data_IF_030477434498
#
_entry.id   IF_030477434498
#
_cell.length_a   1.000
_cell.length_b   1.000
_cell.length_c   1.000
_cell.angle_alpha   90.00
_cell.angle_beta   90.00
_cell.angle_gamma   90.00
#
_symmetry.space_group_name_H-M   'P 1'
#
loop_
_entity.id
_entity.type
_entity.pdbx_description
1 polymer ?
#
# COMPACT_ATOMS: atom_id res chain seq x y z
N UNK A 1 32.73 61.28 -35.41
CA UNK A 1 31.14 61.35 -36.19
C UNK A 1 29.94 60.70 -36.06
N UNK A 2 28.73 61.60 -35.48
CA UNK A 2 27.88 60.42 -34.21
C UNK A 2 26.76 60.11 -35.72
N UNK A 3 26.19 58.83 -35.88
CA UNK A 3 25.32 58.33 -36.52
C UNK A 3 24.19 57.88 -35.52
N UNK A 4 23.38 58.42 -35.48
CA UNK A 4 21.91 57.82 -34.52
C UNK A 4 21.25 57.24 -35.54
N UNK A 5 20.77 56.09 -35.23
CA UNK A 5 19.92 55.51 -36.08
C UNK A 5 18.74 54.70 -35.08
N UNK A 6 17.07 55.39 -35.12
CA UNK A 6 16.35 54.99 -34.63
C UNK A 6 15.55 54.25 -35.77
N UNK A 7 14.93 52.77 -35.38
CA UNK A 7 13.91 52.07 -35.61
C UNK A 7 12.75 51.46 -34.64
N UNK A 8 11.70 51.57 -34.64
CA UNK A 8 10.56 51.81 -33.78
C UNK A 8 9.75 50.80 -33.23
N UNK A 9 8.87 51.05 -32.29
CA UNK A 9 8.15 49.49 -31.76
C UNK A 9 7.39 49.51 -32.25
N UNK A 10 7.35 48.18 -32.59
CA UNK A 10 6.63 46.60 -33.28
C UNK A 10 5.92 46.17 -32.20
N UNK A 11 4.29 46.91 -31.76
CA UNK A 11 3.36 46.33 -30.83
C UNK A 11 2.97 44.87 -31.63
N UNK A 12 3.29 43.89 -31.09
CA UNK A 12 2.71 42.88 -31.97
C UNK A 12 1.74 42.20 -30.21
N UNK A 13 0.31 42.55 -30.86
CA UNK A 13 -0.62 42.25 -30.06
C UNK A 13 -1.00 40.93 -30.03
N UNK A 14 -0.27 39.87 -29.09
CA UNK A 14 -0.78 39.03 -29.19
C UNK A 14 -2.14 38.33 -28.79
N UNK A 15 -2.97 37.86 -29.24
CA UNK A 15 -4.25 37.53 -29.35
C UNK A 15 -4.35 36.05 -28.35
N UNK A 16 -4.22 35.37 -26.96
CA UNK A 16 -4.61 34.85 -26.50
C UNK A 16 -6.02 34.32 -26.05
N UNK A 17 -5.91 33.31 -27.30
CA UNK A 17 -7.04 32.20 -27.48
C UNK A 17 -7.15 31.77 -25.95
N UNK A 18 -8.64 32.18 -25.49
CA UNK A 18 -8.93 31.18 -24.40
C UNK A 18 -9.48 29.83 -24.52
N UNK A 19 -8.97 28.84 -24.73
CA UNK A 19 -9.55 27.66 -25.36
C UNK A 19 -9.83 27.28 -23.82
N UNK A 20 -11.62 27.62 -23.29
CA UNK A 20 -11.95 27.28 -22.22
C UNK A 20 -12.27 24.87 -22.93
N UNK A 21 -11.09 24.70 -22.00
CA UNK A 21 -11.17 23.93 -21.77
C UNK A 21 -12.14 23.10 -20.42
N UNK A 22 -13.22 22.66 -21.03
CA UNK A 22 -14.57 22.39 -19.36
C UNK A 22 -13.65 21.09 -18.74
N UNK A 23 -13.24 21.55 -17.69
CA UNK A 23 -12.52 20.45 -17.30
C UNK A 23 -13.80 19.21 -16.64
N UNK A 24 -13.65 18.73 -17.25
CA UNK A 24 -14.70 16.89 -16.62
C UNK A 24 -14.33 17.12 -15.10
N UNK A 25 -15.35 17.87 -14.09
CA UNK A 25 -14.99 17.16 -12.52
C UNK A 25 -15.13 15.88 -12.73
N UNK A 26 -13.55 14.80 -12.66
CA UNK A 26 -13.95 13.43 -12.39
C UNK A 26 -14.54 13.19 -10.93
N UNK A 27 -15.97 12.82 -11.05
CA UNK A 27 -17.03 12.50 -9.72
C UNK A 27 -15.82 11.85 -9.13
N UNK A 28 -15.67 12.42 -7.72
CA UNK A 28 -14.94 11.98 -6.59
C UNK A 28 -15.19 10.41 -6.17
N UNK A 29 -13.81 9.64 -6.95
CA UNK A 29 -13.44 8.05 -6.11
C UNK A 29 -14.19 8.36 -4.55
N UNK A 30 -15.06 7.16 -4.33
CA UNK A 30 -15.28 6.96 -3.34
C UNK A 30 -14.04 6.97 -1.96
N UNK A 31 -14.72 7.81 -1.11
CA UNK A 31 -13.64 8.68 -0.39
C UNK A 31 -12.97 7.26 0.28
N UNK A 32 -11.56 7.12 0.42
CA UNK A 32 -10.88 5.84 1.24
C UNK A 32 -10.26 6.35 2.53
N UNK A 33 -10.49 6.04 3.36
CA UNK A 33 -10.26 6.01 4.86
C UNK A 33 -8.92 4.74 5.00
N UNK A 34 -8.01 4.94 6.31
CA UNK A 34 -7.17 4.65 6.35
C UNK A 34 -7.73 2.74 6.84
N UNK A 35 -8.78 3.06 7.66
CA UNK A 35 -9.47 1.52 7.96
C UNK A 35 -9.85 0.81 6.38
N UNK A 36 -10.91 1.70 5.61
CA UNK A 36 -11.28 1.09 4.52
C UNK A 36 -9.71 0.11 3.78
N UNK A 37 -8.64 1.56 3.24
CA UNK A 37 -7.24 0.97 3.21
C UNK A 37 -7.21 -1.00 3.08
N UNK A 38 -7.02 -1.20 5.07
CA UNK A 38 -6.40 -1.81 5.81
C UNK A 38 -7.32 -2.90 5.60
N UNK A 39 -9.17 -2.63 5.78
CA UNK A 39 -9.56 -4.06 5.17
C UNK A 39 -10.02 -4.81 3.90
N UNK A 40 -9.27 -3.95 2.70
CA UNK A 40 -9.48 -4.38 1.71
C UNK A 40 -8.10 -5.21 1.64
N UNK A 41 -7.21 -4.40 2.06
CA UNK A 41 -5.44 -5.60 2.02
C UNK A 41 -5.54 -6.72 3.17
N UNK A 42 -6.26 -6.84 3.98
CA UNK A 42 -6.57 -7.73 5.02
C UNK A 42 -7.23 -8.93 4.34
N UNK A 43 -8.12 -8.54 3.68
CA UNK A 43 -9.46 -9.50 2.85
C UNK A 43 -8.31 -10.16 1.68
N UNK A 44 -7.49 -9.64 1.04
CA UNK A 44 -6.60 -9.80 -0.12
C UNK A 44 -5.12 -10.83 0.11
N UNK A 45 -4.74 -10.41 1.55
CA UNK A 45 -3.86 -11.49 2.09
C UNK A 45 -4.66 -12.44 2.91
N UNK A 46 -5.34 -12.37 2.94
CA UNK A 46 -6.74 -13.93 3.57
C UNK A 46 -6.85 -14.68 2.23
N UNK A 47 -6.99 -13.58 1.16
CA UNK A 47 -7.42 -14.72 -0.07
C UNK A 47 -6.00 -15.55 -0.59
N UNK A 48 -4.91 -14.45 -0.35
CA UNK A 48 -3.41 -14.87 -1.11
C UNK A 48 -2.92 -16.27 -0.29
N UNK A 49 -3.45 -16.01 0.50
CA UNK A 49 -2.99 -17.27 1.95
C UNK A 49 -3.71 -18.30 1.75
N UNK A 50 -4.90 -18.45 2.00
CA UNK A 50 -5.99 -19.43 1.31
C UNK A 50 -5.25 -20.24 -0.09
N UNK A 51 -5.26 -19.40 -1.02
CA UNK A 51 -4.50 -20.26 -2.28
C UNK A 51 -3.13 -20.88 -1.74
N UNK A 52 -2.33 -20.21 -1.32
CA UNK A 52 -1.01 -20.48 -0.82
C UNK A 52 -1.18 -22.06 -0.20
N UNK A 53 -1.97 -22.00 0.57
CA UNK A 53 -2.37 -23.52 0.83
C UNK A 53 -3.45 -24.69 -0.09
N UNK A 54 -3.41 -24.08 -1.34
CA UNK A 54 -3.92 -25.03 -2.14
C UNK A 54 -5.85 -24.38 -2.46
N UNK A 55 -6.17 -23.97 -2.03
CA UNK A 55 -7.33 -22.96 -2.48
C UNK A 55 -7.45 -22.52 -3.84
N UNK A 56 -8.41 -23.46 -4.69
CA UNK A 56 -8.33 -22.50 -5.90
C UNK A 56 -9.76 -21.09 -5.72
N UNK A 57 -9.71 -20.24 -6.79
CA UNK A 57 -10.73 -19.44 -7.17
C UNK A 57 -12.22 -19.60 -7.09
N UNK A 58 -12.35 -21.01 -7.40
CA UNK A 58 -13.66 -21.66 -7.53
C UNK A 58 -14.16 -21.82 -6.26
N UNK A 59 -13.45 -22.79 -5.22
CA UNK A 59 -13.37 -23.05 -3.96
C UNK A 59 -13.95 -21.48 -3.26
N UNK A 60 -12.98 -20.75 -3.54
CA UNK A 60 -13.29 -19.75 -2.28
C UNK A 60 -14.51 -18.94 -2.74
N UNK A 61 -14.59 -19.09 -4.33
CA UNK A 61 -15.61 -18.32 -4.23
C UNK A 61 -17.26 -18.72 -3.77
N UNK A 62 -17.28 -20.48 -3.84
CA UNK A 62 -18.10 -20.89 -3.52
C UNK A 62 -18.57 -20.88 -2.05
N UNK A 63 -17.04 -20.60 -1.33
CA UNK A 63 -17.29 -20.96 0.27
C UNK A 63 -17.37 -19.30 1.33
N UNK A 64 -16.81 -18.47 0.58
CA UNK A 64 -16.74 -17.21 1.18
C UNK A 64 -18.17 -16.72 0.90
N UNK A 65 -19.03 -16.17 2.31
CA UNK A 65 -19.80 -15.25 2.60
C UNK A 65 -19.92 -14.55 1.13
N UNK A 66 -21.40 -13.96 0.89
CA UNK A 66 -22.10 -13.17 -0.50
C UNK A 66 -21.86 -11.71 0.25
N UNK A 67 -21.64 -11.69 1.57
CA UNK A 67 -21.22 -10.59 2.25
C UNK A 67 -19.69 -9.82 2.51
N UNK A 68 -18.84 -10.96 1.72
CA UNK A 68 -17.72 -10.64 1.59
C UNK A 68 -17.32 -9.71 0.44
N UNK A 69 -16.68 -8.46 0.59
CA UNK A 69 -16.61 -7.61 -0.53
C UNK A 69 -15.85 -7.94 -1.50
N UNK A 70 -15.34 -9.02 -1.40
CA UNK A 70 -14.70 -9.51 -2.92
C UNK A 70 -15.40 -10.20 -3.96
N UNK A 71 -15.85 -9.54 -4.89
CA UNK A 71 -16.27 -9.75 -5.59
C UNK A 71 -15.36 -11.29 -6.57
N UNK A 72 -16.47 -12.09 -6.99
CA UNK A 72 -15.75 -13.18 -7.64
C UNK A 72 -14.69 -12.65 -8.76
N UNK A 73 -14.61 -11.80 -9.31
CA UNK A 73 -13.82 -10.73 -10.20
C UNK A 73 -12.37 -10.76 -9.35
N UNK A 74 -12.67 -10.31 -8.14
CA UNK A 74 -11.43 -10.08 -7.54
C UNK A 74 -10.48 -11.18 -7.17
N UNK A 75 -11.26 -11.76 -7.00
CA UNK A 75 -10.59 -13.96 -6.74
C UNK A 75 -9.93 -14.41 -7.69
N UNK A 76 -10.95 -14.35 -8.66
CA UNK A 76 -10.36 -14.77 -10.41
C UNK A 76 -9.27 -13.67 -10.31
N UNK A 77 -8.66 -12.81 -10.62
CA UNK A 77 -8.01 -11.74 -11.17
C UNK A 77 -6.58 -12.06 -9.96
N UNK A 78 -6.63 -12.16 -8.75
CA UNK A 78 -5.79 -12.59 -7.48
C UNK A 78 -5.31 -13.98 -8.17
N UNK A 79 -5.43 -14.84 -8.24
CA UNK A 79 -5.37 -16.24 -8.71
C UNK A 79 -4.70 -16.52 -9.83
N UNK A 80 -5.35 -15.58 -11.17
CA UNK A 80 -4.29 -15.05 -11.95
C UNK A 80 -3.24 -14.42 -11.70
N UNK A 81 -3.18 -13.90 -11.14
CA UNK A 81 -1.80 -12.94 -10.39
C UNK A 81 -0.70 -13.65 -9.74
N UNK A 82 -1.64 -14.69 -9.02
CA UNK A 82 -0.13 -15.31 -8.54
C UNK A 82 0.33 -16.55 -9.33
N UNK A 83 -0.39 -17.10 -10.25
CA UNK A 83 -0.05 -18.26 -11.35
C UNK A 83 0.77 -17.56 -12.13
N UNK A 84 0.71 -16.21 -12.44
CA UNK A 84 1.35 -15.29 -13.55
C UNK A 84 2.85 -14.79 -12.91
N UNK A 85 2.62 -14.47 -11.63
CA UNK A 85 3.91 -13.82 -11.17
C UNK A 85 4.58 -14.54 -9.35
N UNK A 86 4.22 -15.64 -9.40
CA UNK A 86 4.01 -16.19 -7.82
C UNK A 86 3.77 -15.58 -6.60
N UNK A 87 3.48 -16.47 -5.61
CA UNK A 87 3.11 -15.47 -4.67
C UNK A 87 3.80 -14.70 -4.13
N UNK A 88 5.06 -14.54 -3.71
CA UNK A 88 6.13 -13.34 -3.06
C UNK A 88 5.89 -12.10 -3.96
N UNK A 89 5.53 -11.90 -5.66
CA UNK A 89 5.46 -10.68 -6.06
C UNK A 89 3.86 -10.24 -5.60
N UNK A 90 3.19 -11.12 -5.76
CA UNK A 90 1.65 -10.51 -5.51
C UNK A 90 1.60 -10.43 -3.62
N UNK A 91 2.37 -10.93 -3.04
CA UNK A 91 2.12 -10.57 -1.34
C UNK A 91 2.89 -9.00 -1.53
N UNK A 92 3.83 -9.16 -1.92
CA UNK A 92 5.10 -7.66 -2.12
C UNK A 92 3.66 -6.73 -2.76
N UNK A 93 2.89 -6.85 -3.60
CA UNK A 93 2.21 -5.89 -4.77
C UNK A 93 1.17 -5.58 -3.72
N UNK A 94 1.13 -6.36 -2.99
CA UNK A 94 -0.49 -6.03 -2.47
C UNK A 94 0.00 -5.24 -0.94
N UNK A 95 1.75 -5.59 -0.32
CA UNK A 95 1.74 -4.59 1.00
C UNK A 95 2.13 -3.04 0.35
N UNK A 96 2.39 -2.58 -0.85
CA UNK A 96 2.94 -1.30 -1.70
C UNK A 96 1.44 -0.83 -2.28
N UNK A 97 0.58 -2.16 -2.57
CA UNK A 97 -0.90 -1.02 -2.36
C UNK A 97 -1.63 -0.49 -1.33
N UNK A 98 -1.13 -1.31 -0.55
CA UNK A 98 -1.65 -0.70 0.95
C UNK A 98 -1.41 0.33 1.72
N UNK A 99 0.33 0.79 1.31
CA UNK A 99 1.36 1.79 1.62
C UNK A 99 0.66 3.01 0.68
N UNK A 100 0.22 2.65 -0.61
CA UNK A 100 -0.36 4.06 -1.49
C UNK A 100 -1.09 4.31 -0.92
N UNK A 101 -2.52 3.47 -0.53
CA UNK A 101 -3.86 3.79 -0.18
C UNK A 101 -3.87 4.59 0.75
N UNK A 102 -2.92 4.23 2.15
CA UNK A 102 -2.62 4.49 3.11
C UNK A 102 -2.10 6.61 2.95
N UNK A 103 -0.64 6.02 2.17
CA UNK A 103 -0.30 7.48 1.66
C UNK A 103 -1.28 8.62 0.96
N UNK A 104 -1.86 8.07 0.40
CA UNK A 104 -3.28 9.44 -0.29
C UNK A 104 -4.38 9.72 0.54
N UNK A 105 -4.58 8.60 1.60
CA UNK A 105 -5.65 9.17 2.52
C UNK A 105 -5.06 10.15 3.43
N UNK A 106 -3.65 10.01 3.94
CA UNK A 106 -2.78 10.97 4.80
C UNK A 106 -2.46 12.15 3.53
N UNK A 107 -2.35 12.28 2.31
CA UNK A 107 -1.90 13.89 1.55
C UNK A 107 -3.40 14.39 2.14
N UNK A 108 -4.56 13.38 1.58
CA UNK A 108 -5.91 14.09 1.43
C UNK A 108 -6.37 14.83 3.27
N UNK A 109 -6.41 13.81 4.10
CA UNK A 109 -7.40 14.05 5.27
C UNK A 109 -6.48 14.30 6.26
N UNK A 110 -4.80 14.37 5.98
CA UNK A 110 -3.51 14.45 7.27
C UNK A 110 -3.66 13.56 8.34
N UNK A 111 -3.16 13.71 9.48
CA UNK A 111 -3.16 12.36 10.38
C UNK A 111 -4.87 12.07 11.58
N UNK A 112 -5.08 11.28 11.68
CA UNK A 112 -6.60 10.97 12.24
C UNK A 112 -6.09 11.52 13.63
N UNK A 113 -6.91 11.88 14.37
CA UNK A 113 -7.29 12.04 16.13
C UNK A 113 -6.92 11.08 16.89
N UNK A 114 -5.76 11.23 17.74
CA UNK A 114 -5.07 10.19 18.91
C UNK A 114 -6.22 9.43 19.60
N UNK A 115 -6.31 8.05 19.49
CA UNK A 115 -7.31 7.38 20.17
C UNK A 115 -8.34 6.95 18.55
N UNK A 116 -8.62 7.74 17.72
CA UNK A 116 -9.74 7.26 16.72
C UNK A 116 -9.03 5.91 16.31
N UNK A 117 -10.05 5.07 15.95
CA UNK A 117 -9.81 3.50 14.92
C UNK A 117 -8.98 4.14 13.71
N UNK A 118 -9.15 5.21 13.11
CA UNK A 118 -8.36 5.86 11.90
C UNK A 118 -7.02 6.06 12.00
N UNK A 119 -6.57 6.53 13.20
CA UNK A 119 -5.39 6.61 14.30
C UNK A 119 -4.41 4.70 13.82
N UNK A 120 -5.76 4.37 14.65
CA UNK A 120 -4.87 2.73 14.80
C UNK A 120 -4.95 2.10 12.98
N UNK A 121 -5.54 2.42 12.49
CA UNK A 121 -5.11 1.69 11.13
C UNK A 121 -4.18 2.66 10.27
N UNK A 122 -3.64 3.98 10.31
CA UNK A 122 -3.01 4.46 10.16
C UNK A 122 -1.54 3.83 10.78
N UNK A 123 -1.60 3.86 11.98
CA UNK A 123 -0.29 3.31 12.83
C UNK A 123 0.30 1.95 12.08
N UNK A 124 -0.95 0.89 11.97
CA UNK A 124 -1.20 -0.30 11.19
C UNK A 124 -0.38 -0.06 10.12
N UNK A 125 -0.44 0.70 9.35
CA UNK A 125 -0.14 1.41 7.74
C UNK A 125 1.43 1.09 7.64
N UNK A 126 1.56 1.83 8.67
CA UNK A 126 3.09 2.70 8.94
C UNK A 126 4.02 1.25 9.36
N UNK A 127 3.48 0.53 10.57
CA UNK A 127 4.63 -1.19 10.74
C UNK A 127 4.42 -1.90 9.39
N UNK A 128 3.24 -2.22 8.74
CA UNK A 128 3.42 -2.60 7.59
C UNK A 128 4.54 -1.98 6.70
N UNK A 129 4.53 -1.08 6.34
CA UNK A 129 5.56 0.21 5.29
C UNK A 129 6.84 -0.76 6.24
N UNK A 130 7.16 -0.16 6.92
CA UNK A 130 8.82 -0.98 7.72
C UNK A 130 8.72 -1.98 7.69
N UNK A 131 8.10 -2.89 8.02
CA UNK A 131 8.12 -4.58 7.56
C UNK A 131 9.05 -5.18 6.19
N UNK A 132 7.81 -4.31 5.41
CA UNK A 132 8.36 -4.58 3.93
C UNK A 132 9.33 -3.96 3.47
N UNK A 133 9.86 -2.48 4.02
CA UNK A 133 10.98 -2.41 3.71
C UNK A 133 12.35 -3.15 4.23
N UNK A 134 12.00 -3.61 5.36
CA UNK A 134 12.99 -4.76 5.96
C UNK A 134 13.28 -5.85 4.86
N UNK A 135 12.16 -6.49 5.05
CA UNK A 135 12.46 -7.92 3.98
C UNK A 135 12.59 -7.40 2.82
N UNK A 136 12.50 -6.14 2.67
CA UNK A 136 13.48 -5.98 0.73
C UNK A 136 14.89 -5.88 1.01
N UNK A 137 15.12 -5.33 1.71
CA UNK A 137 16.61 -4.64 2.17
C UNK A 137 17.23 -6.65 2.32
N UNK A 138 17.05 -6.95 3.52
CA UNK A 138 17.36 -8.52 3.76
C UNK A 138 17.32 -8.88 2.13
N UNK A 139 16.19 -9.13 1.45
CA UNK A 139 16.17 -9.95 0.25
C UNK A 139 17.02 -9.48 -0.84
N UNK A 140 17.02 -7.99 -0.59
CA UNK A 140 18.62 -7.81 -1.33
C UNK A 140 19.96 -7.56 -1.05
N UNK A 141 20.57 -8.52 0.15
CA UNK A 141 21.25 -9.00 0.81
C UNK A 141 22.24 -8.17 2.26
N UNK A 142 21.05 -7.07 2.70
CA UNK A 142 21.45 -6.52 3.49
C UNK A 142 21.41 -7.21 5.04
N UNK A 143 22.01 -7.08 6.04
CA UNK A 143 22.46 -7.54 7.20
C UNK A 143 21.17 -6.78 8.42
N UNK A 144 21.42 -7.63 9.59
CA UNK A 144 20.88 -6.83 10.74
C UNK A 144 21.79 -5.36 11.50
N UNK A 145 23.30 -5.66 10.62
CA UNK A 145 24.06 -4.38 11.03
C UNK A 145 24.12 -3.39 10.02
N UNK A 146 23.37 -3.80 8.83
CA UNK A 146 23.00 -2.16 7.83
C UNK A 146 21.59 -2.10 7.89
N UNK A 147 21.00 -2.87 8.77
CA UNK A 147 19.46 -2.53 8.76
C UNK A 147 19.07 -1.81 10.21
N UNK A 148 19.58 -2.09 11.17
CA UNK A 148 18.96 -1.86 12.86
C UNK A 148 20.15 0.02 12.56
N UNK A 149 20.33 0.05 12.57
CA UNK A 149 20.81 1.48 12.71
C UNK A 149 19.75 2.79 12.33
N UNK A 150 18.90 2.11 11.12
CA UNK A 150 18.68 2.94 10.16
C UNK A 150 16.77 2.97 11.29
N UNK A 151 16.50 2.03 11.87
CA UNK A 151 15.61 1.84 12.69
C UNK A 151 15.25 2.09 14.24
N UNK A 152 14.34 2.74 14.86
CA UNK A 152 13.96 3.27 16.28
C UNK A 152 14.33 1.82 17.18
N UNK A 153 14.38 1.64 18.15
CA UNK A 153 15.16 0.64 18.77
C UNK A 153 13.88 -0.26 19.02
N UNK A 154 12.40 0.50 19.16
CA UNK A 154 11.75 -0.43 19.30
C UNK A 154 11.16 -1.32 18.16
N UNK A 155 12.02 -1.40 17.23
CA UNK A 155 11.50 -2.52 15.94
C UNK A 155 12.53 -3.56 15.99
N UNK A 156 13.47 -2.84 16.48
CA UNK A 156 15.12 -4.07 16.53
C UNK A 156 14.71 -5.51 16.37
N UNK A 157 13.92 -6.11 17.52
CA UNK A 157 13.60 -7.21 17.58
C UNK A 157 13.06 -8.09 16.29
N UNK A 158 12.15 -7.03 16.01
CA UNK A 158 11.05 -7.35 14.54
C UNK A 158 12.31 -7.76 13.88
N UNK A 159 12.93 -6.16 13.33
CA UNK A 159 14.12 -6.46 12.41
C UNK A 159 15.03 -7.48 12.10
N UNK A 160 15.43 -8.03 13.40
CA UNK A 160 16.55 -9.17 13.47
C UNK A 160 15.71 -10.78 12.79
N UNK A 161 14.34 -10.92 13.51
CA UNK A 161 13.20 -11.67 13.15
C UNK A 161 12.90 -12.10 11.25
N UNK A 162 13.11 -10.71 11.14
CA UNK A 162 12.49 -10.51 9.45
C UNK A 162 13.51 -10.99 8.76
N UNK A 163 15.10 -10.50 8.76
CA UNK A 163 16.27 -10.48 8.41
C UNK A 163 16.53 -12.37 8.68
N UNK A 164 16.41 -12.96 9.36
CA UNK A 164 16.70 -13.66 9.99
C UNK A 164 15.59 -15.16 8.92
N UNK A 165 14.34 -14.37 8.70
CA UNK A 165 13.34 -15.06 8.50
C UNK A 165 13.68 -15.26 6.46
N UNK A 166 14.40 -14.17 6.38
CA UNK A 166 14.22 -13.97 4.48
C UNK A 166 16.10 -15.31 4.63
N UNK A 167 16.66 -15.21 5.27
CA UNK A 167 18.01 -15.73 5.09
C UNK A 167 17.55 -17.47 5.43
N UNK A 168 16.77 -17.65 6.46
CA UNK A 168 16.43 -19.33 6.61
C UNK A 168 15.32 -19.75 5.74
N UNK A 169 14.06 -18.67 5.17
CA UNK A 169 13.16 -19.52 4.81
C UNK A 169 12.66 -18.98 3.66
N UNK A 170 13.64 -17.54 2.54
CA UNK A 170 13.07 -17.02 2.11
C UNK A 170 12.17 -15.68 1.99
N UNK A 171 12.03 -15.11 1.07
CA UNK A 171 10.95 -13.76 1.06
C UNK A 171 9.76 -13.63 1.23
N UNK A 172 9.45 -14.64 0.73
CA UNK A 172 7.78 -15.76 0.92
C UNK A 172 7.79 -15.20 1.99
N UNK A 173 8.12 -16.61 2.53
CA UNK A 173 7.89 -16.52 4.62
C UNK A 173 7.64 -15.58 4.86
N UNK A 174 8.63 -14.59 4.76
CA UNK A 174 8.80 -13.06 5.75
C UNK A 174 7.60 -12.24 5.45
N UNK A 175 7.47 -12.19 3.82
CA UNK A 175 6.27 -11.42 3.20
C UNK A 175 4.52 -12.07 3.92
N UNK A 176 4.78 -13.33 4.14
CA UNK A 176 3.57 -14.34 4.63
C UNK A 176 3.45 -13.75 6.43
N UNK A 177 5.04 -14.13 6.76
CA UNK A 177 4.55 -13.36 8.28
C UNK A 177 3.88 -11.97 8.25
N UNK A 178 4.90 -11.23 7.86
CA UNK A 178 4.00 -9.34 7.46
C UNK A 178 2.58 -9.50 7.30
N UNK A 179 2.41 -9.93 6.57
CA UNK A 179 0.79 -10.07 6.34
C UNK A 179 -0.06 -10.53 7.82
N UNK A 180 0.63 -11.72 8.30
CA UNK A 180 -0.42 -11.96 9.31
C UNK A 180 -0.10 -11.00 10.67
N UNK A 181 0.92 -10.23 10.12
CA UNK A 181 1.88 -9.24 11.84
C UNK A 181 0.38 -8.12 11.01
N UNK A 182 0.63 -7.90 10.17
CA UNK A 182 -0.82 -6.72 9.25
C UNK A 182 -2.60 -7.03 10.22
N UNK A 183 -2.71 -8.18 9.79
CA UNK A 183 -3.81 -8.80 10.49
C UNK A 183 -4.53 -8.43 11.83
N UNK A 184 -3.40 -9.02 12.22
CA UNK A 184 -3.56 -8.89 13.93
C UNK A 184 -3.35 -7.60 14.51
N UNK A 185 -2.75 -6.38 13.82
CA UNK A 185 -2.61 -5.44 14.24
C UNK A 185 -4.08 -4.57 13.50
N UNK A 186 -4.63 -4.55 12.76
CA UNK A 186 -5.89 -4.53 12.40
C UNK A 186 -6.88 -4.73 13.18
N UNK A 187 -6.51 -6.15 13.65
CA UNK A 187 -7.71 -6.71 14.85
C UNK A 187 -7.75 -6.00 16.38
N UNK A 188 -6.58 -6.13 16.38
CA UNK A 188 -6.76 -5.02 18.01
C UNK A 188 -7.32 -3.38 17.71
N UNK A 189 -6.92 -3.28 17.03
CA UNK A 189 -7.90 -1.63 16.52
C UNK A 189 -9.42 -1.89 16.56
N UNK A 190 -9.85 -2.80 15.38
CA UNK A 190 -11.06 -3.20 15.86
C UNK A 190 -11.69 -3.80 17.06
N UNK A 191 -10.56 -4.85 17.64
CA UNK A 191 -11.53 -5.40 19.22
C UNK A 191 -11.29 -4.51 20.65
N UNK A 192 -10.30 -3.22 20.43
CA UNK A 192 -10.68 -1.78 21.54
C UNK A 192 -11.89 -0.87 20.61
N UNK A 193 -12.73 -1.45 20.09
CA UNK A 193 -14.31 -0.82 20.24
C UNK A 193 -15.39 -1.64 20.79
N UNK A 194 -14.86 -2.55 21.82
CA UNK A 194 -15.34 -3.91 22.44
C UNK A 194 -15.63 -3.57 23.64
N UNK A 195 -14.98 -2.94 24.52
CA UNK A 195 -14.97 -2.21 25.59
C UNK A 195 -15.20 -0.59 25.55
#
# INVERSE_FOLDING_TARGET
MSFRLRIPSLVVTFTLLLAGQAAVAESPEPEQSFQTCGLITAELFTLAQLMMKGATADDLIEVLPKTVKSTPQVIRTLEARMTAQGAESVLLSIHQDYARCARRVYQTFGLPPKGSAEYGYQVCAGESRIRTEIIMAARMGATADDVLPQLPETHHELARELIDTVAGKGALAALDHSATLLKRCMNRVAGARSE
#
